data_IF_174499191307
#
_entry.id   IF_174499191307
#
_cell.length_a   1.000
_cell.length_b   1.000
_cell.length_c   1.000
_cell.angle_alpha   90.00
_cell.angle_beta   90.00
_cell.angle_gamma   90.00
#
_symmetry.space_group_name_H-M   'P 1'
#
loop_
_entity.id
_entity.type
_entity.pdbx_description
1 polymer ?
#
# COMPACT_ATOMS: atom_id res chain seq x y z
N UNK A 1 3.27 5.36 -15.61
CA UNK A 1 4.34 5.84 -14.68
C UNK A 1 4.08 5.21 -13.30
N UNK A 2 2.83 5.11 -12.65
CA UNK A 2 3.20 4.35 -11.37
C UNK A 2 4.50 2.69 -11.13
N UNK A 3 3.64 2.38 -12.29
CA UNK A 3 4.51 1.39 -12.82
C UNK A 3 6.23 0.95 -12.48
N UNK A 4 6.60 1.95 -12.98
CA UNK A 4 7.81 1.28 -13.04
C UNK A 4 8.71 1.77 -11.53
N UNK A 5 8.48 2.65 -10.71
CA UNK A 5 8.36 3.48 -9.91
C UNK A 5 8.04 2.52 -8.52
N UNK A 6 6.74 1.46 -8.62
CA UNK A 6 6.42 0.83 -7.93
C UNK A 6 7.39 -0.55 -8.07
N UNK A 7 7.68 -1.03 -8.62
CA UNK A 7 8.74 -2.04 -9.00
C UNK A 7 9.33 -2.63 -7.97
N UNK A 8 9.69 -3.76 -7.45
CA UNK A 8 11.03 -4.65 -6.72
C UNK A 8 11.85 -4.83 -8.16
N UNK A 9 12.96 -4.33 -8.11
CA UNK A 9 14.16 -4.92 -8.68
C UNK A 9 14.81 -5.79 -8.58
N UNK A 10 15.90 -6.66 -9.05
CA UNK A 10 16.57 -7.64 -8.73
C UNK A 10 17.76 -6.75 -8.79
N UNK A 11 18.75 -6.00 -7.64
CA UNK A 11 20.24 -5.80 -8.14
C UNK A 11 21.23 -6.46 -8.91
N UNK A 12 21.43 -7.90 -8.79
CA UNK A 12 21.86 -8.57 -9.49
C UNK A 12 21.84 -8.68 -10.70
N UNK A 13 20.23 -8.18 -11.43
CA UNK A 13 20.15 -8.47 -13.24
C UNK A 13 20.22 -6.70 -13.44
N UNK A 14 19.69 -5.97 -12.32
CA UNK A 14 20.04 -4.74 -12.79
C UNK A 14 20.95 -3.78 -12.04
N UNK A 15 22.45 -4.20 -11.88
CA UNK A 15 23.43 -3.10 -10.97
C UNK A 15 23.27 -1.45 -10.82
N UNK A 16 23.30 -1.79 -12.52
CA UNK A 16 23.43 0.23 -12.92
C UNK A 16 21.91 1.18 -12.60
N UNK A 17 21.09 0.14 -12.54
CA UNK A 17 20.10 1.16 -12.22
C UNK A 17 19.72 1.11 -10.81
N UNK A 18 20.54 -0.01 -9.54
CA UNK A 18 20.49 0.23 -8.71
C UNK A 18 21.82 1.15 -8.65
N UNK A 19 22.48 1.69 -8.86
CA UNK A 19 23.63 2.82 -8.30
C UNK A 19 22.62 4.22 -8.91
N UNK A 20 22.01 4.27 -9.63
CA UNK A 20 21.66 5.43 -10.31
C UNK A 20 20.16 5.83 -9.22
N UNK A 21 19.45 4.82 -8.63
CA UNK A 21 18.25 4.76 -7.79
C UNK A 21 19.48 5.29 -6.28
N UNK A 22 20.01 4.83 -5.95
CA UNK A 22 20.95 5.04 -5.03
C UNK A 22 21.35 6.34 -4.81
N UNK A 23 21.90 6.97 -6.45
CA UNK A 23 22.34 8.33 -6.09
C UNK A 23 21.21 9.22 -6.35
N UNK A 24 20.12 9.27 -6.40
CA UNK A 24 18.49 10.13 -6.37
C UNK A 24 18.01 10.18 -5.17
N UNK A 25 18.80 9.22 -4.02
CA UNK A 25 18.43 9.10 -2.96
C UNK A 25 18.58 10.42 -1.67
N UNK A 26 19.84 10.94 -2.05
CA UNK A 26 20.11 12.09 -0.93
C UNK A 26 19.49 13.35 -2.25
N UNK A 27 19.65 13.07 -3.83
CA UNK A 27 19.22 14.22 -4.36
C UNK A 27 17.52 14.31 -3.83
N UNK A 28 16.47 13.59 -3.45
CA UNK A 28 15.28 13.37 -3.17
C UNK A 28 15.28 14.36 -1.47
N UNK A 29 16.27 13.62 -1.21
CA UNK A 29 16.19 14.10 0.84
C UNK A 29 16.70 15.77 0.24
N UNK A 30 17.32 16.24 -0.02
CA UNK A 30 18.19 17.34 -0.02
C UNK A 30 17.10 18.32 -0.72
N UNK A 31 16.49 17.86 -1.58
CA UNK A 31 15.53 18.79 -2.73
C UNK A 31 14.04 19.01 -2.16
N UNK A 32 13.39 17.72 -1.67
CA UNK A 32 11.82 17.82 -1.33
C UNK A 32 11.68 17.45 0.25
N UNK A 33 13.18 16.88 0.54
CA UNK A 33 12.65 15.83 2.01
C UNK A 33 11.89 17.03 3.26
N UNK A 34 13.01 18.31 3.14
CA UNK A 34 12.13 19.10 3.96
C UNK A 34 10.35 19.64 3.86
N UNK A 35 10.09 19.78 2.78
CA UNK A 35 8.21 19.83 1.81
C UNK A 35 7.69 18.97 2.55
N UNK A 36 8.29 17.42 2.87
CA UNK A 36 8.04 15.92 3.05
C UNK A 36 7.72 15.93 4.35
N UNK A 37 8.24 16.69 5.09
CA UNK A 37 8.69 16.10 6.37
C UNK A 37 7.08 16.07 7.01
N UNK A 38 6.22 16.43 6.58
CA UNK A 38 4.62 16.09 7.55
C UNK A 38 3.98 14.88 7.03
N UNK A 39 4.66 14.50 5.59
CA UNK A 39 4.41 13.60 4.65
C UNK A 39 4.88 11.93 4.31
N UNK A 40 6.25 12.03 5.07
CA UNK A 40 7.32 11.13 5.20
C UNK A 40 8.00 11.14 6.03
N UNK A 41 7.71 9.42 6.70
CA UNK A 41 8.67 9.10 7.95
C UNK A 41 10.13 8.80 7.05
N UNK A 42 11.19 8.93 7.09
CA UNK A 42 12.61 9.05 6.94
C UNK A 42 13.20 8.29 7.45
N UNK A 43 13.85 6.88 7.19
CA UNK A 43 14.38 6.27 7.97
C UNK A 43 15.69 6.55 8.68
N UNK A 44 15.83 6.67 9.90
CA UNK A 44 17.13 7.11 10.30
C UNK A 44 17.15 6.22 11.53
N UNK A 45 18.51 5.47 11.91
CA UNK A 45 19.16 4.63 12.43
C UNK A 45 18.80 4.88 14.16
N UNK A 46 19.11 6.33 14.28
CA UNK A 46 18.82 7.00 15.88
C UNK A 46 17.95 7.67 15.92
N UNK A 47 16.63 7.65 15.51
CA UNK A 47 15.22 7.85 15.25
C UNK A 47 14.42 6.63 15.58
N UNK A 48 13.19 6.97 16.61
CA UNK A 48 12.57 5.57 16.80
C UNK A 48 11.06 6.13 15.36
N UNK A 49 10.94 5.09 14.85
CA UNK A 49 9.80 5.36 13.38
C UNK A 49 8.76 5.22 14.07
N UNK A 50 7.48 6.30 14.43
CA UNK A 50 6.27 6.71 15.06
C UNK A 50 5.24 5.82 14.34
N UNK A 51 5.59 5.95 12.70
CA UNK A 51 4.62 4.91 11.50
C UNK A 51 5.13 3.62 11.42
N UNK A 52 6.10 3.38 12.17
CA UNK A 52 6.88 2.03 12.27
C UNK A 52 6.03 1.02 13.48
N UNK A 53 5.88 -0.27 13.31
CA UNK A 53 5.84 -1.20 14.37
C UNK A 53 6.38 -1.17 15.19
N UNK A 54 6.48 -1.13 16.71
CA UNK A 54 7.31 -1.85 17.73
C UNK A 54 8.60 -2.35 17.10
N UNK A 55 8.13 -3.59 16.66
CA UNK A 55 8.52 -4.87 15.99
C UNK A 55 9.89 -4.39 14.82
N UNK A 56 9.41 -3.61 13.90
CA UNK A 56 10.21 -3.17 13.13
C UNK A 56 11.14 -1.81 13.68
N UNK A 57 10.96 -1.44 14.18
CA UNK A 57 11.39 -0.47 15.02
C UNK A 57 12.75 -0.99 16.08
N UNK A 58 12.22 -2.70 16.31
CA UNK A 58 13.16 -3.32 16.96
C UNK A 58 14.65 -3.50 15.73
N UNK A 59 13.83 -4.16 14.91
CA UNK A 59 14.39 -5.01 13.43
C UNK A 59 15.25 -4.27 13.10
N UNK A 60 14.51 -3.15 12.24
CA UNK A 60 14.86 -1.99 11.95
C UNK A 60 16.21 -2.34 10.35
N UNK A 61 15.30 -3.07 9.13
CA UNK A 61 15.07 -3.57 7.96
C UNK A 61 13.93 -4.23 7.90
N UNK A 62 14.35 -5.27 6.85
CA UNK A 62 13.42 -5.85 5.92
C UNK A 62 13.62 -7.30 5.74
N UNK A 63 12.66 -8.46 5.89
CA UNK A 63 12.97 -10.22 5.37
C UNK A 63 13.31 -9.96 3.65
N UNK A 64 14.01 -10.67 3.25
CA UNK A 64 14.02 -10.76 1.40
C UNK A 64 13.06 -11.79 1.17
N UNK A 65 12.34 -12.37 2.34
CA UNK A 65 11.14 -13.00 1.41
C UNK A 65 10.43 -12.61 2.08
N UNK A 66 9.47 -12.64 0.90
CA UNK A 66 7.87 -11.95 1.28
C UNK A 66 7.31 -12.23 2.13
N UNK A 67 7.35 -13.98 2.13
CA UNK A 67 6.53 -14.30 3.24
C UNK A 67 6.72 -13.55 4.73
N UNK A 68 7.59 -13.43 5.04
CA UNK A 68 8.10 -12.81 6.43
C UNK A 68 7.94 -11.36 6.60
N UNK A 69 6.36 -11.49 7.56
CA UNK A 69 5.84 -10.14 7.91
C UNK A 69 6.83 -9.98 8.90
N UNK A 70 7.03 -8.53 9.73
CA UNK A 70 7.45 -8.19 11.12
C UNK A 70 6.01 -8.89 11.91
N UNK A 71 5.01 -9.00 11.46
CA UNK A 71 3.28 -9.35 12.13
C UNK A 71 4.11 -10.86 12.66
N UNK A 72 5.03 -11.74 12.35
CA UNK A 72 5.55 -12.53 12.97
C UNK A 72 6.43 -13.00 13.55
N UNK A 73 7.07 -11.81 14.11
CA UNK A 73 8.23 -11.61 14.51
C UNK A 73 8.38 -12.17 16.00
N UNK A 74 6.88 -12.08 16.44
CA UNK A 74 6.62 -12.98 17.75
C UNK A 74 6.46 -14.31 17.43
N UNK A 75 6.89 -14.84 16.40
CA UNK A 75 6.47 -16.54 16.41
C UNK A 75 8.15 -16.92 16.50
N UNK A 76 8.98 -15.87 15.92
CA UNK A 76 9.82 -16.64 15.97
C UNK A 76 11.48 -16.48 16.99
N UNK A 77 11.69 -17.75 17.28
CA UNK A 77 12.81 -18.33 18.48
C UNK A 77 13.79 -17.43 19.04
N UNK A 78 14.54 -16.93 18.04
CA UNK A 78 15.28 -15.74 18.11
C UNK A 78 15.00 -14.79 18.30
N UNK A 79 14.09 -14.33 17.87
CA UNK A 79 13.76 -12.71 18.15
C UNK A 79 13.06 -12.90 19.86
N UNK A 80 12.68 -13.65 20.10
CA UNK A 80 12.11 -13.88 21.35
C UNK A 80 13.01 -14.34 22.45
N UNK A 81 14.82 -14.87 21.79
CA UNK A 81 15.40 -14.77 22.77
C UNK A 81 16.45 -13.53 23.27
N UNK A 82 16.33 -12.84 22.07
CA UNK A 82 16.88 -11.45 22.22
C UNK A 82 15.80 -10.85 23.01
N UNK A 83 14.75 -10.87 22.73
CA UNK A 83 13.62 -9.70 23.75
C UNK A 83 14.01 -10.30 25.13
N UNK A 84 14.36 -11.69 25.61
CA UNK A 84 14.32 -11.80 26.83
C UNK A 84 15.72 -11.37 27.22
N UNK A 85 16.92 -11.69 26.52
CA UNK A 85 18.11 -11.27 26.57
C UNK A 85 18.16 -9.66 27.15
N UNK A 86 17.74 -8.86 26.19
CA UNK A 86 17.07 -7.42 26.41
C UNK A 86 16.35 -6.90 27.87
N UNK A 87 16.02 -8.01 28.50
CA UNK A 87 15.18 -7.51 29.33
C UNK A 87 13.23 -6.86 29.29
N UNK A 88 13.30 -7.24 27.41
CA UNK A 88 11.95 -6.70 26.74
C UNK A 88 10.70 -7.20 26.80
N UNK A 89 10.97 -8.26 26.83
CA UNK A 89 9.88 -9.08 26.95
C UNK A 89 8.47 -8.48 28.28
N UNK A 90 8.84 -8.73 29.32
CA UNK A 90 7.79 -7.96 30.33
C UNK A 90 7.79 -6.43 29.96
N UNK A 91 8.22 -5.70 29.88
CA UNK A 91 7.57 -3.99 29.54
C UNK A 91 6.76 -4.44 27.81
N UNK A 92 7.17 -5.09 27.28
CA UNK A 92 6.30 -5.00 25.99
C UNK A 92 4.62 -6.12 26.41
N UNK A 93 5.22 -6.85 27.02
CA UNK A 93 3.25 -8.17 27.68
C UNK A 93 2.57 -6.34 28.42
N UNK A 94 3.41 -5.90 28.91
CA UNK A 94 2.65 -4.90 30.31
C UNK A 94 1.71 -3.81 29.10
N UNK A 95 2.76 -3.62 28.15
CA UNK A 95 2.24 -2.27 27.85
C UNK A 95 1.19 -2.98 26.80
N UNK A 96 1.56 -4.37 26.34
CA UNK A 96 -0.08 -4.80 25.38
C UNK A 96 -1.22 -4.94 26.52
N UNK A 97 -1.31 -5.57 27.48
CA UNK A 97 -2.25 -5.36 28.67
C UNK A 97 -2.65 -4.18 28.23
N UNK A 98 -1.55 -2.92 28.43
CA UNK A 98 -2.10 -1.59 28.36
C UNK A 98 -3.10 -0.95 27.19
N UNK A 99 -2.59 -1.60 25.81
CA UNK A 99 -3.04 -1.41 24.71
C UNK A 99 -4.61 -2.31 24.67
N UNK A 100 -4.72 -3.28 25.20
CA UNK A 100 -5.69 -4.53 24.93
C UNK A 100 -6.98 -3.68 26.39
N UNK A 101 -6.82 -3.79 27.02
CA UNK A 101 -7.65 -2.95 28.44
C UNK A 101 -8.28 -1.85 27.90
N UNK A 102 -7.67 -0.81 26.89
CA UNK A 102 -7.68 0.35 26.47
C UNK A 102 -8.52 0.43 25.32
N UNK A 103 -8.50 -0.32 24.71
CA UNK A 103 -9.03 -0.77 22.93
C UNK A 103 -10.25 -2.05 23.00
N UNK A 104 -10.05 -2.78 23.76
CA UNK A 104 -11.17 -4.01 23.74
C UNK A 104 -12.46 -3.30 24.00
N UNK A 105 -12.58 -2.33 25.31
CA UNK A 105 -14.20 -1.37 25.56
C UNK A 105 -14.66 -0.77 24.04
N UNK A 106 -13.66 -0.11 23.69
CA UNK A 106 -14.34 0.64 22.15
C UNK A 106 -14.53 -0.47 21.38
N UNK A 107 -13.57 -1.18 21.15
CA UNK A 107 -14.16 -2.12 19.84
C UNK A 107 -15.36 -2.82 19.88
N UNK A 108 -15.60 -3.52 21.16
CA UNK A 108 -16.96 -3.90 21.33
C UNK A 108 -17.89 -3.06 21.15
N UNK A 109 -18.02 -1.57 21.30
CA UNK A 109 -19.19 -0.85 20.74
C UNK A 109 -19.54 -0.72 19.36
N UNK A 110 -18.18 -0.87 18.95
CA UNK A 110 -17.47 -0.57 17.57
C UNK A 110 -17.79 -1.98 16.94
N UNK A 111 -18.40 -2.74 17.30
CA UNK A 111 -18.38 -4.17 16.12
C UNK A 111 -19.44 -4.09 15.08
N UNK A 112 -20.10 -2.96 14.90
CA UNK A 112 -21.09 -2.77 14.14
C UNK A 112 -20.70 -1.65 12.85
N UNK A 113 -19.30 -1.39 12.82
CA UNK A 113 -18.99 -0.13 12.32
C UNK A 113 -17.20 -0.76 11.90
N UNK A 114 -17.09 -1.06 10.18
CA UNK A 114 -15.91 -1.49 10.10
C UNK A 114 -14.44 -0.62 10.68
N UNK A 115 -15.42 1.21 10.18
CA UNK A 115 -14.30 1.91 10.33
C UNK A 115 -13.29 1.82 11.71
N UNK A 116 -13.64 1.40 12.79
CA UNK A 116 -13.45 1.76 14.19
C UNK A 116 -11.61 0.64 14.34
N UNK A 117 -12.18 -0.34 13.36
CA UNK A 117 -10.88 -1.56 13.35
C UNK A 117 -9.83 -1.19 12.51
N UNK A 118 -9.93 -0.23 11.71
CA UNK A 118 -8.66 0.80 10.64
C UNK A 118 -7.56 1.11 11.17
N UNK A 119 -7.83 1.73 12.82
CA UNK A 119 -6.96 2.22 13.58
C UNK A 119 -6.76 2.07 14.83
N UNK A 120 -6.87 0.67 14.70
CA UNK A 120 -6.70 -0.54 15.50
C UNK A 120 -6.03 -1.62 15.36
N UNK A 121 -4.64 -1.84 16.56
CA UNK A 121 -4.04 -3.44 16.14
C UNK A 121 -4.40 -4.41 16.45
N UNK A 122 -5.73 -4.46 17.15
CA UNK A 122 -6.29 -5.51 17.13
C UNK A 122 -7.38 -5.54 16.29
N UNK A 123 -7.40 -6.49 15.38
CA UNK A 123 -8.74 -6.96 14.65
C UNK A 123 -9.59 -7.63 14.71
N UNK A 124 -11.07 -7.40 13.89
CA UNK A 124 -12.56 -8.14 14.19
C UNK A 124 -12.24 -9.56 14.34
N UNK A 125 -11.27 -10.29 13.85
CA UNK A 125 -11.02 -11.85 13.88
C UNK A 125 -10.49 -11.90 15.43
N UNK A 126 -9.87 -11.06 15.83
CA UNK A 126 -9.06 -11.66 17.21
C UNK A 126 -9.47 -10.72 18.31
N UNK A 127 -10.82 -10.09 18.13
CA UNK A 127 -11.71 -9.29 19.06
C UNK A 127 -11.95 -10.02 20.38
N UNK A 128 -12.57 -11.44 20.22
CA UNK A 128 -13.00 -12.02 21.52
C UNK A 128 -11.91 -13.14 22.05
N UNK A 129 -10.79 -13.03 21.45
CA UNK A 129 -9.52 -13.43 22.33
C UNK A 129 -9.05 -12.40 23.24
N UNK A 130 -9.06 -11.28 22.99
CA UNK A 130 -8.80 -10.10 23.65
C UNK A 130 -9.81 -9.90 24.68
N UNK A 131 -11.14 -9.68 24.38
CA UNK A 131 -12.27 -9.67 25.14
C UNK A 131 -11.54 -11.07 26.45
N UNK A 132 -11.16 -12.12 25.87
CA UNK A 132 -11.30 -12.99 26.93
C UNK A 132 -9.68 -12.43 28.23
N UNK A 133 -8.92 -12.34 27.57
CA UNK A 133 -7.79 -11.99 27.81
C UNK A 133 -8.09 -10.59 28.79
N UNK A 134 -9.00 -9.72 29.00
CA UNK A 134 -9.43 -8.24 29.41
C UNK A 134 -9.44 -8.71 30.59
N UNK A 135 -11.05 -9.85 30.31
CA UNK A 135 -11.60 -10.42 31.89
C UNK A 135 -10.43 -11.11 32.59
N UNK A 136 -9.40 -12.08 32.02
CA UNK A 136 -8.71 -12.49 32.66
C UNK A 136 -7.79 -11.49 33.86
N UNK A 137 -7.06 -10.56 32.95
CA UNK A 137 -6.34 -9.77 33.88
C UNK A 137 -7.23 -8.79 34.59
N UNK A 138 -8.45 -8.37 34.56
CA UNK A 138 -9.76 -8.03 35.47
C UNK A 138 -9.87 -8.57 36.45
N UNK A 139 -9.80 -10.20 36.26
CA UNK A 139 -9.65 -11.15 37.46
C UNK A 139 -8.44 -11.13 38.36
N UNK A 140 -7.93 -11.52 38.00
CA UNK A 140 -6.68 -11.95 38.16
C UNK A 140 -5.15 -11.19 38.38
N UNK A 141 -5.31 -10.00 37.78
CA UNK A 141 -4.05 -8.93 37.87
C UNK A 141 -3.54 -9.38 36.77
N UNK A 142 -2.33 -8.84 36.24
CA UNK A 142 -1.56 -8.75 35.24
C UNK A 142 -0.01 -9.76 34.97
N UNK A 143 0.01 -10.48 36.81
CA UNK A 143 0.99 -11.17 37.43
C UNK A 143 0.83 -12.36 36.95
N UNK A 144 -0.43 -12.99 36.96
CA UNK A 144 -1.15 -14.22 36.82
C UNK A 144 -1.64 -14.68 35.72
N UNK A 145 -1.09 -14.14 34.29
CA UNK A 145 -1.25 -14.55 32.91
C UNK A 145 -0.54 -15.62 32.84
N UNK A 146 -1.70 -16.52 31.79
CA UNK A 146 -1.30 -18.10 31.08
C UNK A 146 -0.53 -17.59 30.27
N UNK A 147 0.46 -17.95 29.78
CA UNK A 147 1.77 -18.21 28.57
C UNK A 147 1.06 -18.08 27.44
N UNK A 148 -0.36 -18.70 26.96
CA UNK A 148 -0.49 -18.09 25.87
C UNK A 148 -1.36 -16.63 25.72
N UNK A 149 -2.06 -16.35 26.92
CA UNK A 149 -2.36 -14.57 27.22
C UNK A 149 -1.36 -13.80 26.82
N UNK A 150 0.18 -14.23 27.36
CA UNK A 150 1.45 -13.31 27.43
C UNK A 150 1.89 -13.52 25.89
N UNK A 151 1.69 -14.55 25.57
CA UNK A 151 2.24 -14.24 23.88
C UNK A 151 1.19 -13.27 22.87
N UNK A 152 -0.44 -13.53 22.91
CA UNK A 152 -1.27 -12.47 22.49
C UNK A 152 -0.50 -11.38 22.52
N UNK A 153 -0.87 -10.61 23.99
CA UNK A 153 -0.12 -9.67 23.98
C UNK A 153 0.99 -8.80 23.87
N UNK A 154 2.44 -9.98 23.92
CA UNK A 154 3.33 -9.18 22.93
C UNK A 154 3.36 -9.20 21.59
N UNK A 155 2.66 -9.79 20.89
CA UNK A 155 1.92 -9.90 19.25
C UNK A 155 1.58 -8.46 19.59
N UNK A 156 0.51 -7.70 20.06
CA UNK A 156 -0.09 -6.73 20.40
C UNK A 156 0.91 -5.78 20.28
N UNK A 157 1.63 -5.99 21.78
CA UNK A 157 2.74 -4.88 21.59
C UNK A 157 3.53 -4.70 20.44
N UNK A 158 4.26 -5.69 19.53
CA UNK A 158 4.74 -5.42 18.66
C UNK A 158 4.45 -4.82 17.55
N UNK A 159 3.18 -5.31 17.09
CA UNK A 159 2.39 -4.59 16.07
C UNK A 159 1.71 -3.56 16.39
N UNK A 160 1.76 -2.46 17.42
CA UNK A 160 1.68 -1.16 18.30
C UNK A 160 2.44 -0.33 17.32
N UNK A 161 1.68 0.76 16.46
CA UNK A 161 2.29 2.26 15.31
C UNK A 161 1.64 3.23 16.11
N UNK A 162 2.69 3.66 16.64
CA UNK A 162 2.28 5.32 17.79
C UNK A 162 1.67 6.27 16.52
N UNK A 163 1.67 6.32 15.21
CA UNK A 163 1.63 7.03 14.50
C UNK A 163 -0.04 6.80 13.68
N UNK A 164 -0.23 5.36 14.22
CA UNK A 164 -2.20 5.47 13.26
C UNK A 164 -2.42 4.91 14.57
N UNK A 165 -2.11 4.27 15.97
CA UNK A 165 -3.08 3.41 17.14
C UNK A 165 -3.36 5.03 18.48
N UNK A 166 -4.04 5.36 18.38
CA UNK A 166 -4.38 6.81 18.90
C UNK A 166 -4.86 6.59 20.69
N UNK A 167 -5.13 4.96 20.55
CA UNK A 167 -5.74 5.16 22.13
C UNK A 167 -5.30 5.00 22.86
N UNK A 168 -3.80 4.45 22.78
CA UNK A 168 -2.60 4.86 23.91
C UNK A 168 -1.19 5.50 23.63
N UNK A 169 -0.99 6.23 24.51
CA UNK A 169 0.65 6.67 24.31
C UNK A 169 1.97 5.95 24.14
N UNK A 170 3.22 6.04 23.31
CA UNK A 170 3.71 5.45 23.22
C UNK A 170 4.96 5.50 24.51
N UNK A 171 4.76 4.50 25.55
CA UNK A 171 5.48 5.39 26.90
C UNK A 171 7.20 5.73 26.66
N UNK A 172 7.82 6.77 26.95
CA UNK A 172 9.00 7.54 26.28
C UNK A 172 9.82 6.86 26.93
N UNK A 173 9.78 6.07 28.09
CA UNK A 173 11.57 5.24 28.30
C UNK A 173 11.32 3.98 27.95
N UNK A 174 10.43 3.33 27.28
CA UNK A 174 10.45 2.74 26.65
C UNK A 174 10.62 2.25 24.88
N UNK A 175 10.10 3.45 24.38
CA UNK A 175 10.81 4.45 23.12
C UNK A 175 12.28 4.02 22.94
N UNK A 176 13.09 4.84 24.55
CA UNK A 176 14.31 4.78 24.33
C UNK A 176 14.85 3.05 24.54
N UNK A 177 14.19 2.24 25.46
CA UNK A 177 14.56 1.06 25.18
C UNK A 177 14.93 0.45 24.12
N UNK A 178 13.48 0.45 23.44
CA UNK A 178 13.75 -0.46 21.95
C UNK A 178 14.28 0.39 20.89
N UNK A 179 15.08 1.58 21.00
CA UNK A 179 16.27 2.14 20.22
C UNK A 179 17.14 1.66 20.64
N UNK A 180 17.93 1.95 21.87
CA UNK A 180 19.05 0.62 22.10
C UNK A 180 18.98 -0.31 22.05
N UNK A 181 17.98 -1.58 22.08
CA UNK A 181 17.62 -2.54 21.84
C UNK A 181 18.17 -2.96 20.19
N UNK A 182 17.51 -2.13 19.41
CA UNK A 182 18.32 -1.97 18.13
C UNK A 182 19.32 -2.00 17.53
N UNK A 183 20.71 -1.42 18.01
CA UNK A 183 21.47 -1.65 18.04
C UNK A 183 22.20 -3.14 17.94
N UNK A 184 21.86 -3.50 19.27
CA UNK A 184 21.89 -4.58 19.56
C UNK A 184 21.57 -6.04 19.05
N UNK A 185 20.28 -5.63 18.42
CA UNK A 185 19.58 -6.32 17.80
C UNK A 185 20.31 -6.59 16.39
N UNK A 186 21.09 -5.65 15.91
CA UNK A 186 21.81 -5.78 14.64
C UNK A 186 22.92 -6.89 14.80
N UNK A 187 23.80 -6.30 15.93
CA UNK A 187 24.86 -7.36 16.52
C UNK A 187 24.19 -8.98 17.06
N UNK A 188 23.31 -9.23 17.43
CA UNK A 188 22.64 -10.40 18.03
C UNK A 188 22.85 -11.24 16.70
N UNK A 189 22.05 -10.77 15.70
CA UNK A 189 21.46 -11.52 14.38
C UNK A 189 22.80 -11.84 13.42
N UNK A 190 23.79 -11.09 13.29
CA UNK A 190 24.92 -10.96 12.45
C UNK A 190 25.85 -11.91 13.19
N UNK A 191 25.87 -12.18 14.61
CA UNK A 191 26.96 -13.38 14.76
C UNK A 191 26.22 -14.83 14.68
N UNK A 192 24.84 -14.80 14.77
CA UNK A 192 24.25 -15.81 14.06
C UNK A 192 24.08 -16.42 13.37
N UNK A 193 24.31 -15.66 12.31
CA UNK A 193 24.20 -16.26 10.88
C UNK A 193 23.04 -15.76 9.77
N UNK A 194 21.96 -14.78 10.42
CA UNK A 194 20.47 -14.79 10.09
C UNK A 194 20.30 -13.93 8.60
N UNK A 195 20.77 -15.25 7.86
CA UNK A 195 21.18 -15.15 5.99
C UNK A 195 19.61 -14.58 5.29
N UNK A 196 18.95 -14.18 6.01
CA UNK A 196 17.51 -13.61 5.21
C UNK A 196 16.69 -12.61 5.71
N UNK A 197 17.66 -11.52 6.36
CA UNK A 197 17.22 -10.28 7.05
C UNK A 197 17.95 -8.89 6.27
N UNK A 198 17.94 -8.23 5.76
CA UNK A 198 18.99 -6.93 4.98
C UNK A 198 18.10 -5.86 5.94
N UNK A 199 19.24 -5.22 7.12
CA UNK A 199 19.10 -4.42 8.00
C UNK A 199 19.06 -2.87 6.98
N UNK A 200 18.16 -2.09 7.32
CA UNK A 200 17.93 -0.54 6.58
C UNK A 200 19.57 0.31 6.89
N UNK A 201 20.31 0.45 5.69
CA UNK A 201 21.53 1.11 5.52
C UNK A 201 21.06 2.23 4.10
N UNK A 202 21.55 3.55 4.48
CA UNK A 202 21.45 5.03 3.29
C UNK A 202 22.23 4.67 2.34
N UNK A 203 23.21 3.75 2.44
CA UNK A 203 24.16 3.29 1.20
C UNK A 203 23.61 2.37 0.50
N UNK A 204 23.03 1.75 0.75
CA UNK A 204 22.74 0.29 0.49
C UNK A 204 20.87 0.10 -0.48
N UNK A 205 20.83 -0.74 -0.80
CA UNK A 205 19.64 -0.85 -1.85
C UNK A 205 19.21 -1.72 -1.27
N UNK A 206 17.81 -1.54 -0.70
CA UNK A 206 16.78 -2.68 -0.14
C UNK A 206 16.12 -3.56 -1.11
N UNK A 207 16.78 -4.73 -0.96
CA UNK A 207 15.96 -5.40 -2.44
C UNK A 207 14.96 -6.01 -2.13
N UNK A 208 13.72 -6.04 -0.84
CA UNK A 208 12.96 -6.28 -0.97
C UNK A 208 11.83 -4.86 -1.30
N UNK A 209 12.42 -3.72 -1.63
CA UNK A 209 11.42 -2.18 -1.49
C UNK A 209 11.40 -2.07 -3.01
N UNK A 210 10.55 -1.31 -3.00
CA UNK A 210 10.40 -0.60 -4.45
C UNK A 210 11.19 0.72 -5.22
N UNK A 211 11.40 0.49 -5.77
CA UNK A 211 12.28 1.70 -6.81
C UNK A 211 11.94 3.10 -5.65
N UNK A 212 10.74 3.43 -5.97
CA UNK A 212 10.08 4.51 -4.79
C UNK A 212 10.79 4.52 -3.59
N UNK A 213 10.34 3.45 -2.89
CA UNK A 213 10.88 3.21 -1.21
C UNK A 213 12.37 3.39 -1.02
N UNK A 214 13.09 3.35 -2.18
CA UNK A 214 14.54 2.90 -2.01
C UNK A 214 14.75 4.39 -2.55
N UNK A 215 14.13 5.19 -3.43
CA UNK A 215 14.68 6.63 -3.32
C UNK A 215 14.49 7.63 -1.93
N UNK A 216 13.79 6.89 -1.96
CA UNK A 216 12.60 7.98 -0.62
C UNK A 216 13.15 7.44 0.81
N UNK A 217 13.81 6.17 0.98
CA UNK A 217 14.46 5.76 2.27
C UNK A 217 14.11 6.55 3.99
N UNK A 218 12.45 5.69 3.08
CA UNK A 218 10.97 6.33 4.35
C UNK A 218 9.84 5.46 3.94
N UNK A 219 9.43 5.81 4.92
CA UNK A 219 7.32 5.10 4.57
C UNK A 219 6.64 6.76 4.70
N UNK A 220 5.64 6.36 3.73
CA UNK A 220 4.74 7.58 3.95
C UNK A 220 3.62 7.88 5.06
N UNK A 221 3.43 8.64 5.36
CA UNK A 221 2.51 8.80 6.92
C UNK A 221 1.09 8.31 6.27
N UNK A 222 0.33 7.71 6.99
CA UNK A 222 -0.49 7.11 6.51
C UNK A 222 -1.78 7.95 6.92
N UNK A 223 -1.67 9.43 7.13
CA UNK A 223 -2.75 10.21 7.60
C UNK A 223 -3.61 11.36 6.88
N UNK A 224 -2.64 11.59 6.10
CA UNK A 224 -2.80 12.47 5.28
C UNK A 224 -3.51 11.84 3.63
N UNK A 225 -4.50 12.20 3.74
CA UNK A 225 -5.09 12.33 1.49
C UNK A 225 -4.19 13.61 0.95
N UNK A 226 -3.67 12.83 0.04
CA UNK A 226 -3.16 13.49 -0.98
C UNK A 226 -1.37 13.35 -0.86
N UNK A 227 -0.84 13.06 0.41
CA UNK A 227 0.64 12.89 0.61
C UNK A 227 0.80 12.19 -0.21
N UNK A 228 1.03 10.98 -0.48
CA UNK A 228 1.15 9.91 -1.76
C UNK A 228 1.50 10.17 -2.91
N UNK A 229 0.36 11.44 -3.54
CA UNK A 229 0.40 11.84 -5.10
C UNK A 229 1.47 13.02 -5.10
N UNK A 230 1.42 13.99 -3.33
CA UNK A 230 2.50 14.95 -3.47
C UNK A 230 4.15 14.13 -3.87
N UNK A 231 4.15 13.37 -3.61
CA UNK A 231 5.32 12.34 -2.94
C UNK A 231 5.63 12.32 -4.68
N UNK A 232 4.71 11.70 -5.08
CA UNK A 232 4.75 10.52 -6.31
C UNK A 232 5.18 12.22 -7.50
N UNK A 233 4.28 13.25 -7.14
CA UNK A 233 4.89 14.33 -8.27
C UNK A 233 6.10 14.80 -8.00
N UNK A 234 6.90 14.79 -7.01
CA UNK A 234 8.39 15.36 -6.56
C UNK A 234 9.51 14.48 -7.16
N UNK A 235 8.76 12.99 -7.05
CA UNK A 235 9.60 11.66 -7.27
C UNK A 235 9.64 11.60 -9.01
N UNK A 236 8.37 12.09 -9.55
CA UNK A 236 8.70 11.75 -10.88
C UNK A 236 8.93 12.80 -11.66
N UNK A 237 9.16 14.08 -10.74
CA UNK A 237 10.02 15.50 -11.35
C UNK A 237 11.36 14.94 -11.81
N UNK A 238 11.98 14.28 -10.34
CA UNK A 238 13.27 13.90 -10.07
C UNK A 238 13.93 13.45 -10.79
N UNK A 239 13.02 12.03 -11.54
CA UNK A 239 13.14 11.27 -12.28
C UNK A 239 13.26 11.45 -13.91
N UNK A 240 12.58 12.54 -14.29
CA UNK A 240 12.91 13.38 -15.31
C UNK A 240 13.94 14.14 -15.28
N UNK A 241 13.97 15.07 -14.47
CA UNK A 241 15.30 15.88 -14.65
C UNK A 241 16.63 15.38 -14.60
N UNK A 242 16.83 13.97 -13.98
CA UNK A 242 18.07 13.24 -13.42
C UNK A 242 18.04 12.19 -14.67
N UNK A 243 16.92 11.93 -15.97
CA UNK A 243 16.75 10.92 -17.13
C UNK A 243 17.22 9.63 -16.96
N UNK A 244 16.47 9.08 -15.32
CA UNK A 244 16.31 8.25 -14.62
C UNK A 244 14.90 7.64 -15.37
N UNK A 245 13.99 8.10 -15.69
CA UNK A 245 12.10 7.86 -16.19
C UNK A 245 12.63 6.95 -17.02
N UNK A 246 12.91 6.74 -17.97
CA UNK A 246 12.94 6.01 -19.01
C UNK A 246 13.54 4.77 -19.14
N UNK A 247 14.72 4.82 -18.30
CA UNK A 247 15.12 3.40 -17.98
C UNK A 247 14.70 2.98 -16.59
N UNK A 248 13.63 3.40 -15.96
CA UNK A 248 12.98 2.91 -15.09
C UNK A 248 11.86 2.29 -15.73
N UNK A 249 11.05 3.13 -16.88
CA UNK A 249 9.97 2.64 -17.29
C UNK A 249 10.12 1.11 -17.93
N UNK A 250 11.16 1.42 -18.74
CA UNK A 250 11.79 -0.14 -19.73
C UNK A 250 12.08 -1.27 -18.72
N UNK A 251 12.86 -0.69 -17.40
CA UNK A 251 13.12 -2.12 -16.56
C UNK A 251 12.08 -2.51 -16.24
N UNK A 252 11.21 -1.53 -15.51
CA UNK A 252 9.64 -1.91 -14.85
C UNK A 252 8.64 -2.55 -15.77
N UNK A 253 9.17 -2.60 -17.09
CA UNK A 253 8.36 -3.76 -18.10
C UNK A 253 8.74 -5.24 -17.88
N UNK A 254 10.32 -5.53 -17.77
CA UNK A 254 10.49 -6.71 -17.01
C UNK A 254 9.97 -7.20 -15.09
N UNK A 255 8.83 -6.15 -14.80
CA UNK A 255 8.04 -6.41 -13.42
C UNK A 255 7.42 -8.07 -13.59
N UNK A 256 7.75 -9.07 -12.77
CA UNK A 256 7.13 -10.07 -12.94
C UNK A 256 5.65 -9.55 -12.04
N UNK A 257 4.62 -9.74 -13.24
CA UNK A 257 3.30 -9.45 -12.97
C UNK A 257 2.30 -10.74 -12.30
N UNK A 258 3.14 -12.14 -12.10
CA UNK A 258 2.81 -13.06 -11.70
C UNK A 258 1.73 -14.16 -12.93
N UNK A 259 1.65 -14.95 -12.43
CA UNK A 259 1.25 -15.87 -13.66
C UNK A 259 -0.44 -15.51 -14.29
N UNK A 260 -1.14 -14.32 -13.62
CA UNK A 260 -2.68 -13.48 -14.24
C UNK A 260 -2.49 -12.51 -13.73
N UNK A 261 -1.41 -11.55 -13.97
CA UNK A 261 -1.25 -10.41 -13.19
C UNK A 261 -1.94 -10.09 -11.59
N UNK A 262 -1.28 -11.52 -10.83
CA UNK A 262 -2.02 -11.28 -9.16
C UNK A 262 -1.41 -9.78 -8.54
N UNK A 263 0.02 -9.53 -8.94
CA UNK A 263 0.68 -8.48 -8.14
C UNK A 263 -0.03 -7.13 -9.00
N UNK A 264 -0.44 -7.04 -10.01
CA UNK A 264 -1.36 -5.86 -10.39
C UNK A 264 -2.48 -5.38 -9.46
N UNK A 265 -3.17 -4.41 -9.33
CA UNK A 265 -4.27 -3.56 -8.91
C UNK A 265 -5.14 -3.58 -9.91
N UNK A 266 -6.28 -3.34 -9.84
CA UNK A 266 -7.47 -3.61 -10.97
C UNK A 266 -7.21 -2.69 -12.24
N UNK A 267 -7.20 -1.57 -11.93
CA UNK A 267 -6.72 -0.53 -12.65
C UNK A 267 -5.52 -0.64 -13.88
N UNK A 268 -4.54 -1.26 -13.13
CA UNK A 268 -3.45 -1.43 -13.60
C UNK A 268 -3.44 -2.69 -14.62
N UNK A 269 -4.12 -3.88 -14.28
CA UNK A 269 -4.24 -4.99 -14.94
C UNK A 269 -5.43 -4.68 -16.33
N UNK A 270 -6.66 -3.70 -16.19
CA UNK A 270 -6.73 -3.03 -17.09
C UNK A 270 -6.32 -2.12 -18.25
N UNK A 271 -5.09 -1.34 -17.64
CA UNK A 271 -4.62 -0.32 -18.66
C UNK A 271 -3.99 -1.23 -19.28
N UNK A 272 -3.14 -2.57 -19.21
CA UNK A 272 -2.42 -3.48 -19.89
C UNK A 272 -3.04 -3.99 -20.60
N UNK A 273 -4.49 -4.60 -20.19
CA UNK A 273 -5.36 -5.44 -20.88
C UNK A 273 -5.88 -4.64 -22.30
N UNK A 274 -6.38 -3.29 -22.14
CA UNK A 274 -6.51 -2.22 -23.09
C UNK A 274 -5.05 -1.75 -23.91
N UNK A 275 -3.79 -1.70 -23.86
CA UNK A 275 -2.70 -2.03 -23.99
C UNK A 275 -2.39 -2.60 -25.28
N UNK A 276 -2.73 -3.75 -24.82
CA UNK A 276 -2.44 -5.18 -25.65
C UNK A 276 -3.33 -4.68 -26.73
N UNK A 277 -5.11 -4.84 -26.48
CA UNK A 277 -6.01 -4.45 -27.40
C UNK A 277 -5.67 -3.34 -28.48
N UNK A 278 -5.00 -2.68 -28.30
CA UNK A 278 -4.65 -1.67 -29.09
C UNK A 278 -3.73 -1.73 -29.79
N UNK A 279 -2.33 -2.66 -29.53
CA UNK A 279 -1.55 -2.86 -30.08
C UNK A 279 -1.31 -3.80 -31.26
N UNK A 280 -3.05 -4.90 -31.13
CA UNK A 280 -3.33 -5.68 -32.01
C UNK A 280 -3.89 -4.91 -33.62
N UNK A 281 -4.42 -4.08 -33.00
CA UNK A 281 -4.81 -3.02 -34.14
C UNK A 281 -6.26 -3.81 -34.81
N UNK A 282 -7.12 -4.12 -34.26
CA UNK A 282 -8.46 -5.10 -34.11
C UNK A 282 -8.96 -4.15 -35.60
N UNK A 283 -9.76 -4.79 -36.13
CA UNK A 283 -11.36 -3.94 -37.00
C UNK A 283 -12.02 -3.80 -36.17
N UNK A 284 -12.65 -4.26 -35.29
CA UNK A 284 -13.54 -4.27 -34.18
C UNK A 284 -12.87 -4.32 -32.82
N UNK A 285 -12.87 -3.51 -31.95
CA UNK A 285 -12.87 -3.02 -30.76
C UNK A 285 -14.59 -3.51 -29.92
N UNK A 286 -14.43 -3.90 -28.96
CA UNK A 286 -15.26 -4.46 -28.08
C UNK A 286 -15.00 -4.18 -26.75
N UNK A 287 -16.12 -2.94 -25.82
CA UNK A 287 -15.27 -2.39 -24.71
C UNK A 287 -16.56 -2.29 -23.92
N UNK A 288 -16.41 -3.32 -22.89
CA UNK A 288 -17.27 -3.62 -21.56
C UNK A 288 -16.64 -3.08 -20.49
N UNK A 289 -17.60 -1.95 -20.10
CA UNK A 289 -16.71 -1.14 -19.30
C UNK A 289 -15.38 -0.31 -19.15
N UNK A 290 -14.68 -0.46 -20.14
CA UNK A 290 -12.82 -1.02 -20.23
C UNK A 290 -12.49 0.29 -19.46
N UNK A 291 -12.82 1.43 -19.15
CA UNK A 291 -12.04 2.40 -18.61
C UNK A 291 -12.93 2.66 -17.32
N UNK A 292 -13.55 1.60 -16.33
CA UNK A 292 -13.89 1.72 -14.77
C UNK A 292 -13.20 1.79 -14.31
N UNK A 293 -11.97 0.84 -13.87
CA UNK A 293 -11.10 0.80 -13.14
C UNK A 293 -9.90 1.69 -13.14
N UNK A 294 -10.33 2.86 -13.86
CA UNK A 294 -9.31 3.92 -14.28
C UNK A 294 -9.37 5.50 -13.49
N UNK A 295 -8.19 5.62 -13.29
CA UNK A 295 -8.30 7.28 -12.84
C UNK A 295 -8.95 7.45 -13.94
N UNK A 296 -9.72 9.27 -13.81
CA UNK A 296 -10.05 10.11 -14.78
C UNK A 296 -9.62 10.64 -15.61
N UNK A 297 -8.09 10.87 -15.26
CA UNK A 297 -6.66 11.10 -16.42
C UNK A 297 -6.44 10.27 -17.19
N UNK A 298 -6.41 8.57 -16.52
CA UNK A 298 -6.32 8.21 -17.89
C UNK A 298 -7.61 7.26 -18.42
N UNK A 299 -8.69 7.74 -17.85
CA UNK A 299 -10.25 7.21 -18.52
C UNK A 299 -9.46 8.44 -20.08
N UNK A 300 -9.83 10.10 -19.93
CA UNK A 300 -9.96 10.96 -20.94
C UNK A 300 -8.59 10.39 -21.98
N UNK A 301 -7.54 9.62 -21.63
CA UNK A 301 -6.26 9.35 -22.45
C UNK A 301 -6.61 8.48 -23.17
N UNK A 302 -7.47 7.29 -22.75
CA UNK A 302 -7.80 6.24 -23.34
C UNK A 302 -9.08 6.40 -24.29
N UNK A 303 -10.08 7.62 -24.06
CA UNK A 303 -11.04 7.80 -24.37
C UNK A 303 -10.81 8.47 -26.16
N UNK A 304 -9.35 9.69 -25.58
CA UNK A 304 -9.11 10.55 -26.50
C UNK A 304 -8.30 9.38 -27.88
N UNK A 305 -7.69 8.76 -27.51
CA UNK A 305 -7.16 7.21 -28.24
C UNK A 305 -8.33 6.71 -29.33
N UNK A 306 -9.60 6.21 -28.15
CA UNK A 306 -10.61 5.16 -29.11
C UNK A 306 -10.95 6.29 -30.41
N UNK A 307 -11.37 7.77 -30.10
CA UNK A 307 -11.88 8.65 -31.05
C UNK A 307 -10.78 8.97 -32.17
N UNK A 308 -9.64 8.69 -32.15
CA UNK A 308 -8.28 8.40 -33.20
C UNK A 308 -8.60 7.76 -34.00
N UNK A 309 -9.39 6.60 -33.46
CA UNK A 309 -9.79 5.35 -34.71
C UNK A 309 -11.16 5.53 -35.28
N UNK A 310 -11.68 6.76 -35.46
CA UNK A 310 -13.03 6.74 -35.82
C UNK A 310 -12.40 6.70 -37.13
N UNK A 311 -13.39 6.13 -38.30
CA UNK A 311 -13.29 5.75 -39.29
C UNK A 311 -12.30 5.05 -39.92
N UNK A 312 -11.78 3.98 -39.40
CA UNK A 312 -10.75 3.45 -39.82
C UNK A 312 -11.18 1.48 -39.20
N UNK A 313 -12.20 1.78 -37.55
CA UNK A 313 -12.16 0.81 -37.07
C UNK A 313 -13.48 1.03 -36.07
N UNK A 314 -14.09 -0.02 -36.47
CA UNK A 314 -15.56 -0.41 -35.29
C UNK A 314 -15.08 -0.63 -33.86
N UNK A 315 -16.38 0.67 -33.29
CA UNK A 315 -15.86 0.71 -31.72
C UNK A 315 -17.53 0.14 -31.32
N UNK A 316 -17.71 -0.73 -30.61
CA UNK A 316 -18.54 -1.28 -29.86
C UNK A 316 -18.99 -1.41 -28.32
N UNK A 317 -18.96 -0.17 -27.41
CA UNK A 317 -18.73 0.30 -26.25
C UNK A 317 -20.03 -0.05 -25.21
N UNK A 318 -19.87 -0.85 -24.29
CA UNK A 318 -20.88 -0.72 -22.83
C UNK A 318 -20.84 0.93 -22.39
N UNK A 319 -21.49 1.20 -21.96
CA UNK A 319 -21.33 2.73 -21.59
C UNK A 319 -21.99 2.30 -20.70
N UNK A 320 -21.38 3.31 -19.28
CA UNK A 320 -22.27 3.45 -17.75
C UNK A 320 -22.27 5.07 -17.03
N UNK A 321 -21.44 5.95 -18.36
CA UNK A 321 -21.40 7.33 -18.27
C UNK A 321 -22.19 7.99 -19.95
N UNK A 322 -23.23 8.12 -19.37
CA UNK A 322 -23.88 8.89 -20.47
C UNK A 322 -23.23 9.87 -21.01
N UNK A 323 -22.65 11.21 -20.19
CA UNK A 323 -22.06 11.98 -20.74
C UNK A 323 -20.73 11.54 -21.94
N UNK A 324 -20.44 10.61 -22.40
CA UNK A 324 -19.62 10.02 -23.38
C UNK A 324 -19.96 9.35 -24.50
N UNK A 325 -21.98 9.45 -24.58
CA UNK A 325 -22.62 8.81 -25.57
C UNK A 325 -22.27 9.75 -26.85
N UNK A 326 -22.10 10.95 -26.40
CA UNK A 326 -22.55 11.93 -27.44
C UNK A 326 -21.35 11.74 -28.85
N UNK A 327 -20.59 11.10 -28.06
CA UNK A 327 -19.51 10.86 -29.07
C UNK A 327 -19.37 9.44 -30.24
N UNK A 328 -20.55 8.78 -30.41
CA UNK A 328 -20.71 7.36 -30.73
C UNK A 328 -21.21 8.10 -32.16
N UNK A 329 -21.52 7.24 -33.57
CA UNK A 329 -22.19 7.49 -34.61
C UNK A 329 -23.32 6.88 -33.97
N UNK A 330 -23.57 6.13 -33.46
CA UNK A 330 -25.14 5.21 -33.43
C UNK A 330 -25.14 4.85 -31.84
N UNK A 331 -26.25 4.97 -31.07
CA UNK A 331 -26.44 4.54 -30.09
C UNK A 331 -27.27 3.45 -30.27
N UNK A 332 -27.34 2.30 -28.92
CA UNK A 332 -28.47 1.38 -29.21
C UNK A 332 -29.00 0.80 -27.57
N UNK A 333 -30.07 1.43 -27.17
CA UNK A 333 -30.68 1.23 -25.85
C UNK A 333 -31.45 -0.01 -25.75
N UNK A 334 -31.17 -0.88 -24.89
CA UNK A 334 -31.69 -2.06 -24.62
C UNK A 334 -32.10 -1.86 -23.10
N UNK A 335 -33.68 -2.93 -22.68
CA UNK A 335 -34.54 -2.69 -21.81
C UNK A 335 -34.78 -4.54 -22.06
N UNK A 336 -35.00 -5.26 -20.83
CA UNK A 336 -35.36 -6.51 -20.63
C UNK A 336 -34.77 -7.68 -21.90
N UNK A 337 -33.39 -7.38 -22.06
CA UNK A 337 -32.83 -7.73 -23.70
C UNK A 337 -33.50 -7.99 -24.89
N UNK A 338 -34.14 -6.63 -24.80
CA UNK A 338 -34.42 -6.08 -26.21
C UNK A 338 -34.14 -4.70 -26.71
N UNK A 339 -33.89 -4.50 -27.79
CA UNK A 339 -33.37 -3.61 -28.51
C UNK A 339 -35.15 -2.82 -28.29
N UNK A 340 -35.13 -1.21 -27.55
CA UNK A 340 -36.07 -0.23 -27.74
C UNK A 340 -35.61 0.92 -28.26
N UNK A 341 -34.66 1.53 -28.66
CA UNK A 341 -34.46 2.41 -29.22
C UNK A 341 -32.87 2.11 -30.54
N UNK A 342 -32.40 2.95 -31.11
CA UNK A 342 -31.45 2.98 -32.02
C UNK A 342 -31.18 3.95 -33.08
N UNK A 343 -29.99 4.49 -32.90
CA UNK A 343 -29.96 5.78 -33.98
C UNK A 343 -28.76 6.71 -33.63
N UNK A 344 -28.64 7.70 -34.41
CA UNK A 344 -27.93 8.92 -33.96
C UNK A 344 -28.20 9.40 -32.32
N UNK A 345 -26.62 10.01 -31.41
CA UNK A 345 -27.57 10.73 -30.59
C UNK A 345 -28.65 11.76 -30.79
N UNK A 346 -28.25 12.95 -31.48
CA UNK A 346 -29.20 14.13 -31.62
C UNK A 346 -30.48 13.58 -32.04
N UNK A 347 -30.86 12.50 -33.10
CA UNK A 347 -32.30 11.68 -32.90
C UNK A 347 -32.88 11.30 -32.31
N UNK A 348 -32.26 10.25 -31.50
CA UNK A 348 -33.04 9.88 -30.21
C UNK A 348 -33.06 10.71 -28.85
N UNK A 349 -32.41 11.93 -29.11
CA UNK A 349 -32.89 12.72 -27.66
C UNK A 349 -34.13 13.65 -28.11
N UNK A 350 -34.23 13.75 -29.57
CA UNK A 350 -35.58 14.53 -30.38
C UNK A 350 -36.27 13.90 -29.72
N UNK A 351 -36.83 12.41 -29.85
CA UNK A 351 -37.69 11.95 -30.13
C UNK A 351 -38.32 11.78 -28.76
N UNK A 352 -37.44 12.06 -27.78
CA UNK A 352 -37.85 12.39 -26.21
C UNK A 352 -38.18 10.56 -25.68
N UNK A 353 -37.72 9.65 -26.02
CA UNK A 353 -37.69 8.04 -25.69
C UNK A 353 -37.06 7.85 -24.64
N UNK A 354 -36.64 6.49 -24.40
CA UNK A 354 -36.08 5.77 -23.55
C UNK A 354 -34.42 6.65 -23.43
N UNK A 355 -33.80 6.72 -24.20
CA UNK A 355 -32.46 7.71 -24.74
C UNK A 355 -32.68 8.74 -23.40
N UNK A 356 -33.52 9.88 -23.97
CA UNK A 356 -33.69 11.15 -23.27
C UNK A 356 -34.78 10.53 -21.77
N UNK A 357 -35.03 10.10 -21.58
CA UNK A 357 -35.61 9.87 -19.98
C UNK A 357 -34.18 9.42 -19.46
N UNK A 358 -33.51 8.62 -19.80
CA UNK A 358 -32.24 7.99 -19.16
C UNK A 358 -30.98 9.65 -18.85
N UNK A 359 -31.01 10.50 -19.56
CA UNK A 359 -29.95 11.25 -20.12
C UNK A 359 -30.54 12.20 -18.63
N UNK A 360 -31.92 12.72 -18.64
CA UNK A 360 -32.58 13.96 -17.88
C UNK A 360 -32.96 13.38 -16.50
N UNK A 361 -32.79 12.30 -15.90
CA UNK A 361 -33.23 12.16 -14.63
C UNK A 361 -32.00 12.21 -13.86
N UNK A 362 -31.38 13.24 -14.21
CA UNK A 362 -30.09 13.75 -13.08
C UNK A 362 -30.45 14.65 -11.85
#
# INVERSE_FOLDING_TARGET
LKFGVQSVISPKRYPDLVERVLSLRPIFRDRFGAEHLSDIEFFDSEKYLDFGSIAQNIVFGDFLDRRSVFENAYQNKRFLAFLGQEELERPLVEFGATIALATVPILRYAAQTQELFADSPITSEELDKYVDIVADISLRGRSGLKPQARSHLLKLALGFIPGRHKTVLMPPLLKERLLKARTNFQIYMQERGELRLQFYDAQQYIQSRSIRDNILFGQPKADRGGAVEAINQHLLQLLIEEQVLEDIVDRGLDFQVGSMGEYLSGGQRQKIALARVFLKKPVIYVLDEATAALDNASQARVQSFLWTLRGRHTILSVVHRLDTIVNYDRIVVMKAGKIVEQGPYGELMAAKGALYELVGTK
#
